data_IF_420960785777
#
_entry.id   IF_420960785777
#
_cell.length_a   1.000
_cell.length_b   1.000
_cell.length_c   1.000
_cell.angle_alpha   90.00
_cell.angle_beta   90.00
_cell.angle_gamma   90.00
#
_symmetry.space_group_name_H-M   'P 1'
#
loop_
_entity.id
_entity.type
_entity.pdbx_description
1 polymer ?
#
# COMPACT_ATOMS: atom_id res chain seq x y z
N UNK A 1 19.24 -4.26 33.71
CA UNK A 1 19.18 -3.52 32.38
C UNK A 1 20.13 -4.42 30.97
N UNK A 2 20.86 -5.15 31.18
CA UNK A 2 21.63 -6.02 30.46
C UNK A 2 20.94 -7.06 29.75
N UNK A 3 19.53 -8.07 30.75
CA UNK A 3 18.60 -8.98 30.10
C UNK A 3 17.88 -8.32 28.84
N UNK A 4 17.63 -7.41 29.16
CA UNK A 4 16.22 -6.41 28.02
C UNK A 4 17.43 -6.13 26.69
N UNK A 5 18.46 -5.28 26.94
CA UNK A 5 19.48 -4.99 25.88
C UNK A 5 20.06 -6.55 24.96
N UNK A 6 20.32 -7.51 25.89
CA UNK A 6 20.66 -9.01 25.24
C UNK A 6 19.31 -9.29 24.22
N UNK A 7 18.01 -9.45 24.90
CA UNK A 7 16.67 -9.49 23.89
C UNK A 7 16.20 -8.62 22.89
N UNK A 8 16.90 -7.58 22.52
CA UNK A 8 16.38 -6.93 21.82
C UNK A 8 17.56 -7.11 20.65
N UNK A 9 18.87 -7.39 20.88
CA UNK A 9 19.85 -8.24 20.14
C UNK A 9 19.26 -9.27 18.89
N UNK A 10 18.43 -10.67 20.45
CA UNK A 10 18.26 -11.58 19.76
C UNK A 10 16.83 -11.18 19.17
N UNK A 11 16.04 -10.74 19.14
CA UNK A 11 15.10 -9.81 18.42
C UNK A 11 15.49 -9.42 16.97
N UNK A 12 16.40 -8.61 16.65
CA UNK A 12 16.62 -8.16 15.54
C UNK A 12 17.78 -8.57 14.55
N UNK A 13 18.30 -10.04 15.45
CA UNK A 13 19.14 -11.19 14.75
C UNK A 13 18.12 -11.93 14.06
N UNK A 14 17.07 -12.32 14.55
CA UNK A 14 15.45 -13.23 14.23
C UNK A 14 14.94 -12.23 13.08
N UNK A 15 14.84 -11.28 13.49
CA UNK A 15 14.16 -10.52 12.17
C UNK A 15 14.74 -10.09 10.95
N UNK A 16 16.33 -10.28 11.08
CA UNK A 16 16.61 -10.04 10.16
C UNK A 16 16.52 -11.51 9.02
N UNK A 17 16.89 -12.57 9.93
CA UNK A 17 16.66 -14.15 9.86
C UNK A 17 15.45 -14.38 8.55
N UNK A 18 14.42 -14.04 9.44
CA UNK A 18 13.25 -14.03 8.76
C UNK A 18 13.21 -13.09 7.24
N UNK A 19 13.45 -12.02 7.38
CA UNK A 19 13.55 -10.94 5.99
C UNK A 19 14.48 -11.43 5.07
N UNK A 20 15.91 -12.35 5.48
CA UNK A 20 16.66 -13.11 4.56
C UNK A 20 16.10 -13.74 4.13
N UNK A 21 15.82 -14.56 4.72
CA UNK A 21 14.80 -16.10 4.07
C UNK A 21 13.65 -15.73 2.95
N UNK A 22 12.66 -14.38 3.29
CA UNK A 22 11.60 -14.03 2.62
C UNK A 22 12.34 -13.72 0.97
N UNK A 23 13.33 -12.65 1.49
CA UNK A 23 14.29 -12.37 0.17
C UNK A 23 15.00 -13.13 -0.80
N UNK A 24 15.35 -14.50 -0.09
CA UNK A 24 15.66 -15.27 -1.14
C UNK A 24 14.36 -15.95 -1.34
N UNK A 25 13.80 -16.02 -0.99
CA UNK A 25 12.42 -16.57 -1.85
C UNK A 25 11.67 -15.70 -2.77
N UNK A 26 11.83 -14.83 -2.43
CA UNK A 26 11.18 -13.53 -3.88
C UNK A 26 12.55 -13.62 -4.85
N UNK A 27 13.69 -13.86 -4.46
CA UNK A 27 15.04 -13.60 -5.61
C UNK A 27 14.63 -15.04 -6.61
N UNK A 28 14.46 -16.27 -5.90
CA UNK A 28 14.01 -17.30 -6.45
C UNK A 28 12.97 -17.28 -7.10
N UNK A 29 11.56 -16.50 -6.83
CA UNK A 29 10.21 -16.22 -7.36
C UNK A 29 10.81 -15.34 -8.85
N UNK A 30 11.66 -14.39 -8.70
CA UNK A 30 12.25 -13.61 -9.53
C UNK A 30 12.77 -14.12 -10.97
N UNK A 31 14.06 -15.14 -10.21
CA UNK A 31 14.60 -16.09 -11.17
C UNK A 31 13.71 -16.94 -12.08
N UNK A 32 12.87 -17.57 -11.83
CA UNK A 32 11.82 -18.21 -12.03
C UNK A 32 10.54 -17.69 -13.00
N UNK A 33 10.30 -16.27 -12.84
CA UNK A 33 9.33 -15.84 -13.52
C UNK A 33 9.92 -15.05 -14.73
N UNK A 34 11.22 -15.41 -15.44
CA UNK A 34 12.10 -14.89 -16.41
C UNK A 34 11.98 -13.07 -15.73
N UNK A 35 12.65 -12.18 -14.49
CA UNK A 35 12.89 -11.24 -14.00
C UNK A 35 12.06 -10.25 -14.45
N UNK A 36 9.98 -11.00 -13.89
CA UNK A 36 8.88 -10.22 -13.97
C UNK A 36 9.01 -9.50 -12.78
N UNK A 37 8.25 -8.39 -12.25
CA UNK A 37 8.18 -7.48 -11.27
C UNK A 37 7.19 -8.33 -10.52
N UNK A 38 7.69 -8.62 -9.10
CA UNK A 38 6.36 -9.42 -8.77
C UNK A 38 5.56 -8.48 -7.79
N UNK A 39 4.06 -8.86 -8.19
CA UNK A 39 3.32 -8.13 -7.86
C UNK A 39 2.41 -8.54 -6.72
N UNK A 40 1.86 -7.12 -5.94
CA UNK A 40 1.09 -7.98 -4.28
C UNK A 40 -0.47 -6.94 -4.74
N UNK A 41 -1.12 -7.51 -4.38
CA UNK A 41 -1.34 -9.24 -4.25
C UNK A 41 -1.15 -10.15 -5.53
N UNK A 42 -0.58 -11.19 -5.45
CA UNK A 42 -0.05 -11.61 -6.28
C UNK A 42 -1.14 -12.36 -7.22
N UNK A 43 -2.70 -12.68 -6.81
CA UNK A 43 -3.92 -12.64 -7.61
C UNK A 43 -4.25 -11.62 -7.56
N UNK A 44 -5.07 -11.61 -8.63
CA UNK A 44 -6.30 -10.35 -8.83
C UNK A 44 -6.98 -10.76 -7.83
N UNK A 45 -7.38 -9.84 -7.03
CA UNK A 45 -8.57 -9.70 -6.13
C UNK A 45 -9.91 -9.19 -6.85
N UNK A 46 -10.89 -9.67 -6.49
CA UNK A 46 -12.13 -9.27 -6.97
C UNK A 46 -12.63 -8.47 -6.71
N UNK A 47 -12.78 -6.88 -7.39
CA UNK A 47 -13.46 -5.74 -6.59
C UNK A 47 -14.53 -5.44 -6.00
N UNK A 48 -15.39 -6.64 -6.55
CA UNK A 48 -16.74 -6.86 -5.70
C UNK A 48 -16.60 -8.24 -5.53
N UNK A 49 -17.32 -8.84 -4.34
CA UNK A 49 -18.13 -10.12 -4.38
C UNK A 49 -19.73 -9.56 -4.33
N UNK A 50 -20.21 -10.16 -5.40
CA UNK A 50 -21.67 -10.27 -5.98
C UNK A 50 -22.48 -10.49 -3.77
N UNK A 51 -21.79 -11.41 -3.38
CA UNK A 51 -22.47 -11.89 -2.07
C UNK A 51 -22.60 -10.58 -0.88
N UNK A 52 -21.65 -9.55 -1.42
CA UNK A 52 -21.31 -8.08 -0.61
C UNK A 52 -22.89 -7.32 -0.91
N UNK A 53 -22.88 -7.41 -2.04
CA UNK A 53 -24.11 -6.29 -2.41
C UNK A 53 -25.76 -7.48 -2.03
N UNK A 54 -25.52 -8.44 -2.10
CA UNK A 54 -27.04 -8.70 -1.76
C UNK A 54 -27.06 -8.74 0.36
N UNK A 55 -25.78 -8.91 0.77
CA UNK A 55 -25.91 -8.49 2.16
C UNK A 55 -25.94 -7.34 2.88
N UNK A 56 -25.75 -6.00 2.45
CA UNK A 56 -26.14 -4.82 2.73
C UNK A 56 -28.16 -4.55 2.33
N UNK A 57 -28.47 -5.25 1.03
CA UNK A 57 -29.93 -5.26 0.54
C UNK A 57 -30.57 -6.16 1.92
N UNK A 58 -30.26 -6.84 3.01
CA UNK A 58 -31.01 -7.87 4.23
C UNK A 58 -31.04 -7.21 5.44
N UNK A 59 -30.89 -6.01 5.45
CA UNK A 59 -30.78 -5.65 6.77
C UNK A 59 -32.41 -5.63 7.18
N UNK A 60 -32.78 -6.94 8.13
CA UNK A 60 -34.02 -7.70 8.81
C UNK A 60 -34.33 -6.67 9.85
N UNK A 61 -34.28 -5.77 10.10
CA UNK A 61 -35.04 -4.98 11.46
C UNK A 61 -36.06 -3.69 10.52
N UNK A 62 -37.23 -4.24 11.43
CA UNK A 62 -38.60 -3.36 10.92
C UNK A 62 -38.43 -2.27 11.14
N UNK A 63 -37.77 -1.26 11.45
CA UNK A 63 -37.64 0.36 11.63
C UNK A 63 -37.09 0.95 10.80
N UNK A 64 -37.69 1.26 9.56
CA UNK A 64 -36.96 1.29 8.12
C UNK A 64 -37.16 3.11 8.36
N UNK A 65 -35.91 3.46 9.02
CA UNK A 65 -35.94 5.07 8.79
C UNK A 65 -35.21 5.02 7.14
N UNK A 66 -35.64 6.53 6.84
CA UNK A 66 -35.07 5.82 5.47
C UNK A 66 -34.15 6.82 5.03
N UNK A 67 -32.85 6.06 4.66
CA UNK A 67 -31.69 6.34 3.95
C UNK A 67 -32.04 7.48 3.31
N UNK A 68 -31.27 8.37 4.02
CA UNK A 68 -31.21 10.17 3.25
C UNK A 68 -29.85 9.97 2.77
N UNK A 69 -29.42 9.10 1.37
CA UNK A 69 -28.78 9.34 0.40
C UNK A 69 -29.64 9.57 -0.35
N UNK A 70 -30.30 11.28 -0.16
CA UNK A 70 -30.36 12.03 -1.17
C UNK A 70 -29.41 12.07 -2.56
N UNK A 71 -28.89 10.81 -3.46
CA UNK A 71 -29.19 10.76 -4.59
C UNK A 71 -30.67 10.96 -5.56
N UNK A 72 -30.87 12.06 -6.12
CA UNK A 72 -32.21 11.51 -6.83
C UNK A 72 -32.20 11.13 -8.36
N UNK A 73 -32.40 9.95 -7.78
CA UNK A 73 -32.35 8.51 -8.94
C UNK A 73 -33.94 8.51 -9.33
N UNK A 74 -34.58 8.76 -10.33
CA UNK A 74 -35.17 8.15 -10.92
C UNK A 74 -35.40 7.06 -11.12
N UNK A 75 -35.92 6.64 -10.12
CA UNK A 75 -35.62 4.85 -10.42
C UNK A 75 -36.96 4.54 -11.13
N UNK A 76 -37.07 4.49 -12.44
CA UNK A 76 -38.15 4.61 -13.25
C UNK A 76 -38.55 2.64 -13.64
N UNK A 77 -39.45 1.91 -13.00
CA UNK A 77 -40.24 0.96 -13.06
C UNK A 77 -40.74 0.74 -14.69
N UNK A 78 -39.91 -0.05 -15.50
CA UNK A 78 -40.58 -1.11 -16.67
C UNK A 78 -41.80 -1.35 -16.39
N UNK A 79 -43.09 -0.87 -17.36
CA UNK A 79 -44.20 -0.99 -16.69
C UNK A 79 -44.44 -2.15 -16.95
N UNK A 80 -44.06 -3.22 -17.99
CA UNK A 80 -44.27 -4.56 -18.48
C UNK A 80 -43.34 -5.84 -17.87
N UNK A 81 -42.51 -5.48 -16.65
CA UNK A 81 -41.42 -6.42 -16.40
C UNK A 81 -41.49 -6.00 -15.26
N UNK A 82 -41.96 -4.80 -14.36
CA UNK A 82 -41.91 -4.40 -13.36
C UNK A 82 -40.65 -4.51 -12.59
N UNK A 83 -39.35 -4.24 -13.19
CA UNK A 83 -38.17 -4.16 -13.26
C UNK A 83 -37.64 -2.98 -13.07
N UNK A 84 -37.15 -2.26 -12.11
CA UNK A 84 -36.54 -1.12 -11.76
C UNK A 84 -35.37 -0.76 -12.96
N UNK A 85 -35.32 0.64 -14.10
CA UNK A 85 -33.69 0.49 -14.19
C UNK A 85 -33.20 1.33 -13.23
N UNK A 86 -31.77 0.56 -13.44
CA UNK A 86 -30.59 0.72 -12.59
C UNK A 86 -30.40 2.67 -12.89
N UNK A 87 -30.04 3.62 -12.02
CA UNK A 87 -29.78 5.31 -12.39
C UNK A 87 -28.86 5.02 -13.28
N UNK A 88 -28.41 6.17 -14.01
CA UNK A 88 -27.37 6.94 -15.05
C UNK A 88 -26.54 7.12 -14.10
N UNK A 89 -25.07 7.10 -14.05
CA UNK A 89 -24.15 7.88 -13.29
C UNK A 89 -24.66 9.54 -13.83
N UNK A 90 -23.60 10.22 -12.86
CA UNK A 90 -23.30 11.67 -13.10
C UNK A 90 -22.79 11.83 -14.33
N UNK A 91 -22.94 13.07 -14.51
CA UNK A 91 -22.45 13.43 -16.26
C UNK A 91 -21.02 13.52 -16.18
N UNK A 92 -20.88 14.09 -15.05
CA UNK A 92 -18.98 13.94 -14.59
C UNK A 92 -18.15 13.30 -14.59
N UNK A 93 -18.76 11.83 -14.01
CA UNK A 93 -18.12 10.58 -13.97
C UNK A 93 -19.05 9.26 -14.59
N UNK A 94 -19.38 9.58 -16.06
CA UNK A 94 -19.62 8.87 -17.06
C UNK A 94 -18.43 8.15 -17.52
N UNK A 95 -17.10 9.21 -17.94
CA UNK A 95 -16.25 8.86 -18.17
C UNK A 95 -15.24 7.62 -17.95
N UNK A 96 -15.76 7.68 -15.85
CA UNK A 96 -15.23 6.95 -15.29
C UNK A 96 -15.49 5.46 -15.51
N UNK A 97 -16.80 5.31 -14.94
CA UNK A 97 -17.98 4.42 -15.32
C UNK A 97 -17.84 3.64 -17.07
N UNK A 98 -18.19 4.20 -17.79
CA UNK A 98 -17.38 3.70 -19.11
C UNK A 98 -15.99 3.06 -18.90
N UNK A 99 -15.11 3.69 -18.61
CA UNK A 99 -13.60 2.88 -18.28
C UNK A 99 -13.73 1.78 -17.51
N UNK A 100 -14.54 1.77 -16.23
CA UNK A 100 -14.58 0.63 -15.79
C UNK A 100 -15.76 -0.40 -16.29
N UNK A 101 -16.34 -0.32 -16.99
CA UNK A 101 -17.45 -1.22 -17.84
C UNK A 101 -16.97 -1.65 -19.35
N UNK A 102 -15.87 -1.13 -19.76
CA UNK A 102 -15.21 -1.25 -21.11
C UNK A 102 -13.75 -2.51 -20.82
N UNK A 103 -14.14 -3.62 -21.71
CA UNK A 103 -12.44 -3.81 -21.74
C UNK A 103 -11.39 -3.41 -22.38
N UNK A 104 -10.86 -3.29 -21.23
CA UNK A 104 -9.67 -2.28 -21.54
C UNK A 104 -8.52 -3.20 -22.47
N UNK A 105 -7.70 -2.48 -22.93
CA UNK A 105 -6.67 -3.34 -24.03
C UNK A 105 -5.74 -4.29 -23.46
N UNK A 106 -5.73 -3.98 -21.79
CA UNK A 106 -4.63 -4.98 -20.78
C UNK A 106 -5.73 -6.21 -20.48
N UNK A 107 -6.68 -5.87 -20.76
CA UNK A 107 -7.91 -7.30 -20.30
C UNK A 107 -7.54 -8.00 -21.07
N UNK A 108 -7.58 -7.85 -22.48
CA UNK A 108 -7.47 -8.51 -23.77
C UNK A 108 -6.08 -9.64 -23.65
N UNK A 109 -5.12 -9.33 -23.07
CA UNK A 109 -3.84 -9.84 -23.29
C UNK A 109 -4.02 -11.24 -22.38
N UNK A 110 -2.92 -11.97 -22.86
CA UNK A 110 -2.62 -12.75 -21.89
C UNK A 110 -2.03 -12.79 -20.74
N UNK A 111 -2.30 -13.14 -19.62
CA UNK A 111 -1.79 -12.76 -18.00
C UNK A 111 0.01 -12.91 -18.10
N UNK A 112 0.22 -14.19 -19.26
CA UNK A 112 1.82 -13.79 -19.09
C UNK A 112 2.39 -12.63 -20.01
N UNK A 113 1.88 -11.67 -20.60
CA UNK A 113 2.21 -10.40 -20.97
C UNK A 113 1.65 -9.28 -20.10
N UNK A 114 0.67 -9.25 -19.46
CA UNK A 114 0.80 -8.11 -18.35
C UNK A 114 1.37 -7.15 -17.40
N UNK A 115 2.60 -8.04 -17.45
CA UNK A 115 3.92 -7.94 -16.91
C UNK A 115 5.39 -7.30 -17.67
N UNK A 116 5.91 -6.28 -18.19
CA UNK A 116 6.80 -6.38 -18.93
C UNK A 116 7.81 -6.95 -18.24
N UNK A 117 9.38 -7.60 -19.01
CA UNK A 117 10.05 -7.87 -18.81
C UNK A 117 10.95 -7.50 -17.86
N UNK A 118 11.55 -7.18 -17.08
CA UNK A 118 12.47 -6.19 -16.90
C UNK A 118 13.93 -6.70 -17.01
N UNK A 119 14.96 -5.77 -17.60
CA UNK A 119 16.28 -6.19 -18.40
C UNK A 119 17.44 -5.22 -17.62
N UNK A 120 18.53 -5.87 -17.17
CA UNK A 120 19.52 -4.93 -17.50
C UNK A 120 19.18 -3.63 -15.81
N UNK A 121 19.43 -2.08 -15.86
CA UNK A 121 19.12 -1.37 -14.41
C UNK A 121 17.37 -1.27 -13.98
N UNK A 122 16.70 -2.00 -14.83
CA UNK A 122 15.48 -2.63 -13.71
C UNK A 122 15.28 -3.95 -13.32
N UNK A 123 16.07 -4.34 -13.44
CA UNK A 123 16.46 -5.72 -12.98
C UNK A 123 17.01 -5.39 -11.34
N UNK A 124 18.23 -4.54 -11.56
CA UNK A 124 18.80 -4.34 -10.23
C UNK A 124 18.07 -3.66 -9.33
N UNK A 125 16.89 -2.70 -10.15
CA UNK A 125 16.24 -1.87 -9.12
C UNK A 125 15.20 -2.98 -8.49
N UNK A 126 14.67 -3.88 -8.92
CA UNK A 126 13.89 -5.70 -8.55
C UNK A 126 14.75 -6.01 -7.22
N UNK A 127 16.01 -6.22 -7.81
CA UNK A 127 16.59 -6.80 -6.85
C UNK A 127 17.00 -6.00 -5.41
N UNK A 128 17.05 -4.76 -5.35
CA UNK A 128 17.07 -3.51 -4.49
C UNK A 128 15.99 -3.60 -4.24
N UNK A 129 14.59 -3.29 -4.92
CA UNK A 129 13.84 -3.38 -4.04
C UNK A 129 13.31 -5.09 -2.95
N UNK A 130 13.52 -5.81 -3.29
CA UNK A 130 13.89 -7.13 -2.54
C UNK A 130 14.32 -7.23 -1.55
N UNK A 131 15.54 -6.69 -1.70
CA UNK A 131 16.63 -6.78 -0.49
C UNK A 131 16.59 -5.54 0.10
N UNK A 132 15.73 -4.02 0.01
CA UNK A 132 15.30 -3.58 1.26
C UNK A 132 15.10 -3.78 2.67
N UNK A 133 13.69 -4.81 2.74
CA UNK A 133 13.88 -5.11 4.30
C UNK A 133 14.92 -5.84 4.81
N UNK A 134 15.90 -6.50 4.34
CA UNK A 134 16.81 -7.23 4.45
C UNK A 134 18.13 -5.66 5.05
N UNK A 135 18.63 -4.99 4.15
CA UNK A 135 19.57 -4.27 4.36
C UNK A 135 18.59 -3.00 5.48
N UNK A 136 17.65 -2.91 5.21
CA UNK A 136 17.54 -1.93 6.54
C UNK A 136 17.34 -2.39 8.11
N UNK A 137 16.81 -4.30 8.24
CA UNK A 137 16.96 -5.01 9.10
C UNK A 137 18.43 -5.10 9.83
N UNK A 138 19.07 -5.15 9.09
CA UNK A 138 20.84 -5.09 9.02
C UNK A 138 21.26 -3.79 9.55
N UNK A 139 20.69 -2.64 8.94
CA UNK A 139 20.74 -1.18 9.74
C UNK A 139 20.30 -0.90 10.93
N UNK A 140 19.38 -1.55 11.49
CA UNK A 140 18.48 -1.61 12.62
C UNK A 140 19.09 -2.44 13.73
N UNK A 141 19.92 -3.32 13.17
CA UNK A 141 20.72 -4.28 14.02
C UNK A 141 21.96 -3.91 14.43
N UNK A 142 22.49 -3.18 13.08
CA UNK A 142 24.09 -2.29 13.71
C UNK A 142 23.56 -1.23 14.55
N UNK A 143 22.80 -0.39 14.85
CA UNK A 143 22.28 0.48 15.22
C UNK A 143 21.14 0.93 16.43
N UNK A 144 20.89 -0.49 17.07
CA UNK A 144 19.97 -0.77 17.51
C UNK A 144 19.79 -0.11 19.21
N UNK A 145 21.51 0.12 19.20
CA UNK A 145 21.45 1.59 20.53
C UNK A 145 21.11 2.51 20.95
N UNK A 146 20.94 3.27 19.58
CA UNK A 146 20.40 5.05 19.33
C UNK A 146 19.87 4.89 18.32
N UNK A 147 18.03 5.10 19.17
CA UNK A 147 16.72 5.33 18.25
C UNK A 147 16.97 6.25 17.95
N UNK A 148 17.75 7.13 18.02
CA UNK A 148 17.30 8.73 17.36
C UNK A 148 18.08 8.97 16.21
N UNK A 149 19.15 7.77 16.06
CA UNK A 149 20.06 7.92 14.84
C UNK A 149 19.65 8.25 13.26
N UNK A 150 19.67 8.48 12.73
CA UNK A 150 19.59 9.13 11.07
C UNK A 150 19.68 7.74 10.17
N UNK A 151 20.85 7.16 10.54
CA UNK A 151 21.50 6.63 9.32
C UNK A 151 20.49 5.40 9.05
N UNK A 152 19.81 4.63 10.09
CA UNK A 152 19.31 3.59 9.43
C UNK A 152 18.02 3.99 8.56
N UNK A 153 17.52 5.14 9.12
CA UNK A 153 16.38 6.04 8.40
C UNK A 153 17.39 6.34 6.93
N UNK A 154 18.13 6.96 7.05
CA UNK A 154 18.43 7.34 5.63
C UNK A 154 19.31 6.34 4.86
N UNK A 155 19.89 5.52 4.80
CA UNK A 155 19.96 3.94 4.44
C UNK A 155 18.71 3.26 3.74
N UNK A 156 17.46 3.31 4.49
CA UNK A 156 16.47 2.37 4.13
C UNK A 156 15.09 3.65 2.76
N UNK A 157 15.66 5.03 3.59
CA UNK A 157 14.68 5.78 2.47
C UNK A 157 15.43 6.14 1.41
N UNK A 158 16.78 6.03 1.17
CA UNK A 158 17.50 6.04 0.19
C UNK A 158 17.51 5.40 -0.85
N UNK A 159 17.53 4.01 0.05
CA UNK A 159 17.12 2.73 -1.20
C UNK A 159 16.08 2.69 -1.54
N UNK A 160 15.14 2.80 -1.28
CA UNK A 160 13.15 3.20 -1.48
C UNK A 160 13.24 3.90 -2.56
N UNK A 161 14.25 5.28 -2.69
CA UNK A 161 14.67 6.04 -3.85
C UNK A 161 14.89 6.06 -4.27
N UNK A 162 16.06 5.15 -4.41
CA UNK A 162 17.15 4.79 -5.19
C UNK A 162 15.94 3.93 -6.45
N UNK A 163 15.48 2.50 -5.58
CA UNK A 163 14.82 1.91 -6.34
C UNK A 163 13.55 2.10 -7.20
N UNK A 164 12.96 3.30 -7.03
CA UNK A 164 12.33 4.16 -7.80
C UNK A 164 12.65 4.89 -8.58
N UNK A 165 13.46 5.28 -8.63
CA UNK A 165 14.09 5.84 -9.88
C UNK A 165 15.21 5.41 -10.64
N UNK A 166 15.53 3.96 -10.52
CA UNK A 166 16.01 3.33 -11.66
C UNK A 166 14.78 2.42 -12.24
N UNK A 167 14.24 2.25 -11.33
CA UNK A 167 12.65 1.76 -11.92
C UNK A 167 11.65 2.48 -13.29
N UNK A 168 11.62 4.15 -13.04
CA UNK A 168 11.55 4.87 -13.40
C UNK A 168 11.91 5.32 -14.82
N UNK A 169 13.29 5.27 -14.73
CA UNK A 169 14.56 5.60 -15.87
C UNK A 169 14.03 4.47 -16.57
N UNK A 170 14.05 2.76 -16.20
CA UNK A 170 14.19 1.72 -16.83
C UNK A 170 12.94 2.14 -17.88
N UNK A 171 11.69 2.49 -17.09
CA UNK A 171 10.54 1.91 -18.10
C UNK A 171 10.19 3.36 -19.04
N UNK A 172 11.11 4.70 -18.63
CA UNK A 172 11.27 5.58 -19.73
C UNK A 172 12.11 5.27 -20.69
N UNK A 173 12.97 4.43 -20.61
CA UNK A 173 14.08 3.78 -21.93
C UNK A 173 13.16 2.08 -22.66
N UNK A 174 12.62 1.99 -22.31
CA UNK A 174 12.37 0.57 -22.60
C UNK A 174 10.69 0.90 -23.31
N UNK A 175 9.71 1.27 -22.79
CA UNK A 175 8.02 1.55 -23.12
C UNK A 175 8.05 2.75 -24.15
N UNK A 176 7.65 2.51 -25.42
CA UNK A 176 7.17 3.23 -26.62
C UNK A 176 6.06 4.26 -25.74
N UNK A 177 6.16 5.10 -25.43
CA UNK A 177 5.48 6.41 -24.87
C UNK A 177 5.37 6.66 -23.11
N UNK A 178 6.84 5.93 -22.66
CA UNK A 178 7.30 6.26 -21.67
C UNK A 178 6.40 5.61 -20.10
N UNK A 179 6.60 6.13 -19.25
CA UNK A 179 5.43 6.41 -18.35
C UNK A 179 4.04 6.44 -18.35
N UNK A 180 3.62 6.82 -19.44
CA UNK A 180 2.36 6.47 -20.11
C UNK A 180 1.92 5.18 -20.67
N UNK A 181 2.84 4.20 -21.04
CA UNK A 181 2.62 3.18 -21.54
C UNK A 181 2.37 1.94 -20.83
N UNK A 182 2.19 2.31 -19.39
CA UNK A 182 2.49 1.38 -18.30
C UNK A 182 1.09 0.76 -18.05
N UNK A 183 1.54 -0.65 -18.35
CA UNK A 183 0.00 -1.28 -17.94
C UNK A 183 -0.42 -0.82 -16.49
N UNK A 184 -1.81 -1.12 -16.60
CA UNK A 184 -2.83 -0.31 -15.35
C UNK A 184 -1.75 -1.18 -13.98
N UNK A 185 -1.28 -2.63 -14.28
CA UNK A 185 -0.64 -3.45 -13.08
C UNK A 185 0.30 -2.69 -12.26
N UNK A 186 1.45 -2.44 -13.36
CA UNK A 186 2.76 -2.05 -13.08
C UNK A 186 2.66 -0.43 -12.55
N UNK A 187 1.62 0.53 -13.12
CA UNK A 187 1.25 1.81 -12.64
C UNK A 187 0.62 1.50 -10.78
N UNK A 188 -0.39 0.61 -10.85
CA UNK A 188 -0.82 0.69 -9.98
C UNK A 188 0.18 0.30 -8.80
N UNK A 189 1.48 -0.66 -9.43
CA UNK A 189 2.52 -1.40 -8.43
C UNK A 189 3.27 0.23 -8.18
N UNK A 190 4.01 1.13 -8.91
CA UNK A 190 4.26 2.25 -8.74
C UNK A 190 3.76 3.35 -7.58
N UNK A 191 2.31 3.27 -7.76
CA UNK A 191 1.13 3.59 -6.68
C UNK A 191 1.99 3.31 -5.70
N UNK A 192 1.53 2.35 -5.27
CA UNK A 192 2.05 1.29 -4.27
C UNK A 192 3.29 1.50 -3.43
N UNK A 193 4.28 1.53 -4.30
CA UNK A 193 5.85 2.11 -3.86
C UNK A 193 5.92 3.34 -3.85
N UNK A 194 5.12 3.92 -4.54
CA UNK A 194 4.71 5.69 -4.03
C UNK A 194 4.42 6.04 -2.34
N UNK A 195 3.10 5.55 -2.07
CA UNK A 195 2.83 5.44 -0.79
C UNK A 195 3.58 4.63 0.65
N UNK A 196 4.36 3.60 -0.38
CA UNK A 196 5.32 3.10 0.24
C UNK A 196 6.30 4.33 1.08
N UNK A 197 6.71 4.73 -0.02
CA UNK A 197 7.55 5.98 0.38
C UNK A 197 7.23 7.03 1.66
N UNK A 198 5.81 7.54 1.69
CA UNK A 198 5.24 8.16 2.50
C UNK A 198 5.05 7.36 4.12
N UNK A 199 4.95 6.42 4.18
CA UNK A 199 4.68 5.75 5.34
C UNK A 199 6.21 5.72 6.21
N UNK A 200 7.78 5.89 5.36
CA UNK A 200 9.08 6.31 5.94
C UNK A 200 8.67 7.52 6.92
N UNK A 201 7.94 8.69 6.82
CA UNK A 201 8.14 9.64 7.48
C UNK A 201 7.61 8.90 9.04
N UNK A 202 6.61 7.94 9.19
CA UNK A 202 6.02 7.25 10.36
C UNK A 202 7.05 6.64 10.85
N UNK A 203 8.35 6.29 10.77
CA UNK A 203 9.33 5.25 10.94
C UNK A 203 10.06 6.05 11.38
N UNK A 204 10.67 4.78 12.15
CA UNK A 204 12.36 5.14 12.57
C UNK A 204 12.66 6.52 13.09
N UNK A 205 13.64 7.10 12.91
CA UNK A 205 14.11 7.88 13.97
C UNK A 205 13.37 9.48 12.72
N UNK A 206 12.69 9.78 11.80
CA UNK A 206 12.16 10.53 11.15
C UNK A 206 10.80 11.18 12.43
N UNK A 207 10.06 9.66 12.46
CA UNK A 207 8.99 9.08 13.47
C UNK A 207 9.44 10.06 14.77
N UNK A 208 11.09 8.55 15.18
CA UNK A 208 11.03 9.85 17.29
C UNK A 208 11.40 11.57 16.95
N UNK A 209 12.04 12.22 16.23
CA UNK A 209 12.64 13.02 16.09
C UNK A 209 11.72 14.54 15.56
N UNK A 210 10.82 14.17 14.41
CA UNK A 210 9.82 15.10 14.27
C UNK A 210 8.43 14.87 14.16
N UNK A 211 8.05 13.43 13.70
CA UNK A 211 6.33 13.02 13.16
C UNK A 211 6.10 12.72 15.02
N UNK A 212 6.68 12.04 16.31
CA UNK A 212 6.55 12.31 17.37
C UNK A 212 5.97 13.70 17.69
N UNK A 213 6.64 14.80 18.34
CA UNK A 213 6.58 15.95 18.51
C UNK A 213 5.21 16.56 17.42
N UNK A 214 5.14 16.33 16.37
CA UNK A 214 4.15 16.71 15.65
C UNK A 214 3.00 16.14 16.37
N UNK A 215 2.89 15.04 16.42
CA UNK A 215 1.61 14.29 16.26
C UNK A 215 1.27 14.76 18.08
N UNK A 216 2.19 14.79 19.36
CA UNK A 216 1.79 15.45 20.68
C UNK A 216 1.12 16.81 20.16
N UNK A 217 1.97 17.83 20.01
CA UNK A 217 1.14 18.91 19.47
C UNK A 217 0.13 18.80 19.31
N UNK A 218 -0.78 18.03 18.04
CA UNK A 218 -1.41 18.08 17.42
C UNK A 218 -2.73 17.04 18.23
N UNK A 219 -2.64 16.48 19.00
CA UNK A 219 -3.71 15.54 20.23
C UNK A 219 -3.85 16.82 21.43
N UNK A 220 -2.59 17.30 22.05
CA UNK A 220 -2.47 17.90 22.71
C UNK A 220 -3.20 19.39 22.28
N UNK A 221 -3.73 20.24 21.15
CA UNK A 221 -4.65 20.70 20.32
C UNK A 221 -6.09 19.93 20.33
N UNK A 222 -5.94 18.83 20.10
CA UNK A 222 -7.50 18.27 19.66
C UNK A 222 -8.03 17.73 21.10
N UNK A 223 -7.33 17.81 22.35
CA UNK A 223 -7.74 17.85 23.49
C UNK A 223 -8.96 18.73 23.80
N UNK A 224 -10.00 18.17 24.06
CA UNK A 224 -11.20 19.46 24.74
C UNK A 224 -11.96 19.95 23.99
N UNK A 225 -12.07 19.39 22.33
CA UNK A 225 -13.11 19.57 21.23
C UNK A 225 -13.82 18.40 21.13
N UNK A 226 -15.44 17.95 21.40
CA UNK A 226 -15.97 17.00 21.32
C UNK A 226 -16.04 16.51 19.93
N UNK A 227 -15.73 14.95 19.56
CA UNK A 227 -15.53 14.80 18.12
C UNK A 227 -13.71 14.69 18.55
N UNK A 228 -13.06 15.53 18.00
CA UNK A 228 -11.65 15.82 18.01
C UNK A 228 -10.98 14.81 18.95
N UNK A 229 -11.42 15.03 20.51
CA UNK A 229 -10.62 14.49 21.13
C UNK A 229 -10.86 12.68 21.27
N UNK A 230 -12.07 12.02 20.51
CA UNK A 230 -11.59 11.18 20.13
C UNK A 230 -10.51 10.61 19.35
N UNK A 231 -10.77 11.46 18.23
CA UNK A 231 -9.87 11.18 17.31
C UNK A 231 -8.50 11.45 17.44
N UNK A 232 -8.05 12.32 19.06
CA UNK A 232 -6.54 12.54 19.64
C UNK A 232 -6.56 10.95 20.87
N UNK A 233 -7.70 10.58 20.99
CA UNK A 233 -7.67 9.02 21.64
C UNK A 233 -7.05 8.20 20.95
N UNK A 234 -7.96 7.58 19.67
CA UNK A 234 -7.22 6.97 19.07
C UNK A 234 -5.87 7.20 18.79
N UNK A 235 -5.87 8.46 18.33
CA UNK A 235 -4.28 8.54 17.71
C UNK A 235 -3.10 8.40 19.17
N UNK A 236 -3.16 8.65 20.07
CA UNK A 236 -2.56 8.47 21.41
C UNK A 236 -2.62 6.85 21.43
N UNK A 237 -4.02 5.77 21.61
CA UNK A 237 -3.27 4.19 21.55
C UNK A 237 -2.45 3.90 20.24
N UNK A 238 -2.78 4.36 19.01
CA UNK A 238 -1.43 4.02 17.94
C UNK A 238 -0.25 4.41 18.45
N UNK A 239 0.03 5.21 19.10
CA UNK A 239 1.37 5.76 19.66
C UNK A 239 2.30 4.83 20.27
N UNK A 240 1.11 3.89 21.26
CA UNK A 240 2.27 2.79 21.72
C UNK A 240 2.28 1.67 20.75
N UNK A 241 1.84 1.59 19.62
CA UNK A 241 1.92 0.14 19.06
C UNK A 241 2.75 0.58 17.71
N UNK A 242 3.28 2.35 17.20
CA UNK A 242 4.27 2.59 16.70
C UNK A 242 5.83 2.30 17.13
N UNK A 243 5.68 2.77 19.09
CA UNK A 243 6.59 2.56 19.57
C UNK A 243 7.49 1.23 19.74
N UNK A 244 6.42 0.42 19.71
CA UNK A 244 6.42 -0.73 20.20
C UNK A 244 7.02 -1.89 19.53
N UNK A 245 5.81 -1.86 17.99
CA UNK A 245 6.12 -2.56 17.17
C UNK A 245 7.07 -2.81 15.74
N UNK A 246 7.90 -3.63 15.38
CA UNK A 246 7.99 -3.42 14.48
C UNK A 246 7.44 -3.77 12.88
N UNK A 247 6.92 -2.76 12.52
CA UNK A 247 5.64 -2.93 11.40
C UNK A 247 6.83 -3.54 10.26
N UNK A 248 6.95 -4.75 9.63
CA UNK A 248 7.60 -5.33 8.32
C UNK A 248 6.87 -4.59 7.06
N UNK A 249 7.34 -3.56 6.70
CA UNK A 249 7.07 -2.86 5.88
C UNK A 249 6.88 -4.08 4.39
N UNK A 250 6.86 -5.22 4.44
CA UNK A 250 7.77 -6.03 3.66
C UNK A 250 6.47 -6.75 2.92
N UNK A 251 5.11 -6.63 3.02
CA UNK A 251 4.01 -6.89 2.61
C UNK A 251 3.13 -6.08 2.39
N UNK A 252 2.88 -5.18 1.59
CA UNK A 252 1.88 -4.72 0.98
C UNK A 252 2.24 -4.81 -0.95
#
# INVERSE_FOLDING_TARGET
MIARRRGEKIRWRVVTFIEVIKAICRLFLLRLTNSRPLVSPPLPEREADPRSEELEGSDWNGMQTPDSERSSNLDWNMPRTGLSLPSLPDVNDISNYLISKVLTADDIKPPKTLLHRVTGQGQLAEILYILRPVIYAFAMQRWSGDKRSWRPWLIGFGMEYGCRQLAKSDFKERVAGGLRGLTGLEREELGKRGWAMGWWLLRGAFYENITKYWLKGLTGRMKGKPLLDLVGSVIEDYEYLWDNFYFPTATL
#
